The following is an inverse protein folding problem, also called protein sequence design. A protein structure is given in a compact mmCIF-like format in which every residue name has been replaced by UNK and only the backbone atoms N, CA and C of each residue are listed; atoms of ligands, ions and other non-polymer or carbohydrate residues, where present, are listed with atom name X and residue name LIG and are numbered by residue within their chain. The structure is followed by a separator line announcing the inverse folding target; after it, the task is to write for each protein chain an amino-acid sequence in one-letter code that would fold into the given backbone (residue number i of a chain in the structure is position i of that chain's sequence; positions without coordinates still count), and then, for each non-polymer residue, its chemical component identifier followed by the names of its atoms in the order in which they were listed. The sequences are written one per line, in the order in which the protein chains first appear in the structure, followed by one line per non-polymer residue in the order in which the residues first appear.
data_IF_207110050010
#
_entry.id   IF_207110050010
#
_cell.length_a   1.000
_cell.length_b   1.000
_cell.length_c   1.000
_cell.angle_alpha   90.00
_cell.angle_beta   90.00
_cell.angle_gamma   90.00
#
_symmetry.space_group_name_H-M   'P 1'
#
loop_
_entity.id
_entity.type
_entity.pdbx_description
1 polymer ?
#
# COMPACT_ATOMS: atom_id res chain seq x y z
N UNK A 1 65.59 2.89 15.62
CA UNK A 1 64.99 1.51 15.31
C UNK A 1 63.89 1.13 15.99
N UNK A 2 62.48 1.35 15.10
CA UNK A 2 61.16 1.09 15.87
C UNK A 2 61.01 -0.38 15.88
N UNK A 3 61.07 -0.73 17.24
CA UNK A 3 60.56 -2.16 17.88
C UNK A 3 59.18 -2.11 17.03
N UNK A 4 59.06 -3.71 16.14
CA UNK A 4 58.06 -3.90 15.30
C UNK A 4 56.93 -4.35 16.39
N UNK A 5 56.04 -3.64 16.48
CA UNK A 5 54.44 -3.65 17.21
C UNK A 5 54.13 -5.60 17.66
N UNK A 6 54.47 -5.81 18.21
CA UNK A 6 54.12 -7.16 18.78
C UNK A 6 52.55 -7.69 18.37
N UNK A 7 51.70 -6.48 18.20
CA UNK A 7 50.36 -6.59 18.09
C UNK A 7 50.17 -7.34 16.45
N UNK A 8 50.98 -6.61 15.53
CA UNK A 8 51.31 -6.95 13.69
C UNK A 8 51.39 -8.19 13.20
N UNK A 9 52.26 -8.40 14.19
CA UNK A 9 52.99 -10.12 14.62
C UNK A 9 51.86 -11.03 14.69
N UNK A 10 51.05 -10.53 16.21
CA UNK A 10 50.07 -11.40 16.01
C UNK A 10 48.50 -11.86 15.25
N UNK A 11 48.56 -10.37 14.55
CA UNK A 11 48.07 -9.98 13.57
C UNK A 11 47.86 -11.26 12.43
N UNK A 12 49.16 -11.06 12.29
CA UNK A 12 49.77 -12.12 10.96
C UNK A 12 49.99 -13.61 11.30
N UNK A 13 49.97 -13.71 12.52
CA UNK A 13 49.77 -15.48 13.15
C UNK A 13 48.45 -15.88 12.89
N UNK A 14 47.37 -14.79 13.02
CA UNK A 14 45.51 -15.33 12.81
C UNK A 14 45.48 -15.34 11.68
N UNK A 15 46.12 -14.46 10.43
CA UNK A 15 45.72 -14.50 9.24
C UNK A 15 46.03 -15.39 8.60
N UNK A 16 47.32 -16.37 8.72
CA UNK A 16 48.31 -17.39 8.15
C UNK A 16 47.34 -18.27 8.91
N UNK A 17 46.85 -18.77 10.08
CA UNK A 17 46.18 -19.78 10.11
C UNK A 17 44.93 -19.74 9.67
N UNK A 18 44.23 -18.86 9.60
CA UNK A 18 42.41 -18.96 8.92
C UNK A 18 43.25 -18.99 7.66
N UNK A 19 44.16 -18.82 7.25
CA UNK A 19 44.40 -19.31 5.43
C UNK A 19 44.76 -20.46 5.69
N UNK A 20 45.40 -21.22 6.57
CA UNK A 20 45.59 -22.63 6.79
C UNK A 20 44.10 -23.56 6.83
N UNK A 21 42.85 -23.12 7.82
CA UNK A 21 42.13 -23.19 7.62
C UNK A 21 41.47 -23.51 6.86
N UNK A 22 41.38 -22.43 5.97
CA UNK A 22 40.52 -22.15 4.32
C UNK A 22 40.81 -23.82 3.98
N UNK A 23 42.34 -23.44 3.39
CA UNK A 23 42.82 -25.02 2.55
C UNK A 23 42.55 -25.87 2.85
N UNK A 24 42.68 -26.49 4.20
CA UNK A 24 42.01 -27.14 5.20
C UNK A 24 41.15 -28.11 4.64
N UNK A 25 40.13 -26.95 5.05
CA UNK A 25 38.28 -27.54 5.06
C UNK A 25 38.19 -27.32 2.72
N UNK A 26 39.19 -26.80 2.30
CA UNK A 26 39.40 -27.09 0.97
C UNK A 26 38.58 -25.94 0.29
N UNK A 27 38.02 -25.25 0.95
CA UNK A 27 36.80 -24.05 0.53
C UNK A 27 37.28 -23.39 -0.38
N UNK A 28 38.25 -22.59 -1.02
CA UNK A 28 38.67 -22.36 -2.05
C UNK A 28 38.48 -23.03 -3.34
N UNK A 29 38.56 -24.58 -3.49
CA UNK A 29 37.52 -25.13 -4.29
C UNK A 29 36.72 -24.85 -4.48
N UNK A 30 35.58 -25.43 -3.65
CA UNK A 30 34.21 -25.65 -3.45
C UNK A 30 34.03 -24.08 -3.86
N UNK A 31 34.12 -22.84 -3.84
CA UNK A 31 34.13 -21.84 -3.93
C UNK A 31 34.65 -21.33 -5.84
N UNK A 32 34.90 -21.98 -6.10
CA UNK A 32 35.41 -22.37 -7.65
C UNK A 32 34.65 -22.67 -8.31
N UNK A 33 34.08 -24.28 -7.71
CA UNK A 33 33.29 -24.95 -8.41
C UNK A 33 32.20 -24.42 -8.26
N UNK A 34 31.12 -23.77 -7.37
CA UNK A 34 29.71 -23.00 -7.45
C UNK A 34 30.18 -22.14 -8.37
N UNK A 35 31.05 -20.91 -8.50
CA UNK A 35 31.39 -20.27 -9.34
C UNK A 35 31.10 -20.59 -10.78
N UNK A 36 32.20 -21.71 -11.31
CA UNK A 36 32.09 -22.52 -12.16
C UNK A 36 30.54 -22.79 -12.86
N UNK A 37 29.89 -23.73 -11.59
CA UNK A 37 28.36 -23.76 -11.78
C UNK A 37 27.50 -22.98 -12.18
N UNK A 38 27.97 -21.71 -11.85
CA UNK A 38 26.85 -20.81 -12.15
C UNK A 38 27.26 -19.99 -13.32
N UNK A 39 28.75 -20.23 -13.68
CA UNK A 39 28.74 -19.98 -14.99
C UNK A 39 28.78 -20.60 -16.65
N UNK A 40 27.61 -21.77 -16.22
CA UNK A 40 27.55 -22.67 -16.92
C UNK A 40 25.79 -22.35 -17.67
N UNK A 41 25.77 -22.49 -19.11
CA UNK A 41 24.75 -21.85 -19.40
C UNK A 41 23.49 -22.81 -19.13
N UNK A 42 22.34 -22.01 -18.36
CA UNK A 42 21.47 -22.44 -18.41
C UNK A 42 20.96 -23.20 -19.18
N UNK A 43 20.22 -24.73 -19.32
CA UNK A 43 19.47 -25.20 -20.45
C UNK A 43 18.15 -24.69 -20.50
N UNK A 44 17.90 -24.49 -22.28
CA UNK A 44 16.98 -23.68 -22.28
C UNK A 44 15.79 -24.74 -21.97
N UNK A 45 14.38 -23.81 -20.79
CA UNK A 45 13.55 -24.78 -20.71
C UNK A 45 12.97 -25.05 -21.84
N UNK A 46 12.56 -26.11 -22.63
CA UNK A 46 11.91 -26.43 -23.75
C UNK A 46 10.46 -26.40 -23.38
N UNK A 47 9.97 -25.35 -24.48
CA UNK A 47 8.24 -25.37 -24.05
C UNK A 47 7.20 -26.35 -23.94
N UNK A 48 6.92 -26.86 -22.87
CA UNK A 48 6.27 -27.97 -22.34
C UNK A 48 4.84 -27.85 -23.43
N UNK A 49 4.75 -29.19 -24.22
CA UNK A 49 3.62 -29.01 -24.61
C UNK A 49 2.20 -28.66 -24.07
N UNK A 50 1.38 -27.63 -24.56
CA UNK A 50 0.10 -27.27 -23.82
C UNK A 50 -0.78 -28.24 -24.15
N UNK A 51 -1.51 -28.62 -22.91
CA UNK A 51 -2.19 -30.38 -22.89
C UNK A 51 -3.40 -29.91 -23.41
N UNK A 52 -3.84 -30.43 -24.11
CA UNK A 52 -5.44 -30.45 -24.87
C UNK A 52 -6.07 -30.67 -23.35
N UNK A 53 -7.31 -30.08 -23.74
CA UNK A 53 -7.99 -30.43 -22.70
C UNK A 53 -8.55 -31.96 -22.77
N UNK A 54 -8.89 -32.58 -22.00
CA UNK A 54 -9.52 -34.11 -22.19
C UNK A 54 -10.74 -33.29 -23.27
N UNK A 55 -11.68 -34.19 -23.96
CA UNK A 55 -13.07 -34.02 -24.10
C UNK A 55 -13.90 -34.37 -23.41
N UNK A 56 -14.98 -33.78 -22.90
CA UNK A 56 -15.97 -34.60 -21.62
C UNK A 56 -15.91 -36.12 -21.72
N UNK A 57 -15.34 -36.80 -21.32
CA UNK A 57 -15.73 -37.98 -20.50
C UNK A 57 -15.58 -38.30 -19.49
N UNK A 58 -15.79 -39.18 -18.85
CA UNK A 58 -15.84 -39.50 -17.34
C UNK A 58 -14.66 -39.08 -16.04
N UNK A 59 -14.93 -38.25 -15.43
CA UNK A 59 -13.56 -38.37 -14.80
C UNK A 59 -13.02 -39.56 -14.30
N UNK A 60 -11.64 -40.12 -15.03
CA UNK A 60 -10.95 -40.64 -14.32
C UNK A 60 -10.61 -40.88 -12.64
N UNK A 61 -11.36 -40.99 -12.10
CA UNK A 61 -11.06 -41.18 -10.41
C UNK A 61 -9.27 -42.39 -9.87
N UNK A 62 -9.05 -42.00 -9.60
CA UNK A 62 -7.83 -43.07 -8.79
C UNK A 62 -8.52 -44.33 -8.67
N UNK A 63 -8.00 -45.57 -8.97
CA UNK A 63 -8.53 -46.85 -8.35
C UNK A 63 -8.78 -46.89 -6.94
N UNK A 64 -8.03 -46.02 -5.82
CA UNK A 64 -8.04 -45.63 -4.89
C UNK A 64 -9.18 -45.35 -4.05
N UNK A 65 -10.22 -45.23 -4.65
CA UNK A 65 -11.52 -44.50 -3.94
C UNK A 65 -12.74 -45.43 -4.40
N UNK A 66 -12.64 -46.62 -5.24
CA UNK A 66 -13.49 -47.26 -6.06
C UNK A 66 -14.09 -48.05 -4.72
N UNK A 67 -13.23 -48.38 -3.72
CA UNK A 67 -13.94 -49.18 -2.33
C UNK A 67 -14.08 -48.84 -1.24
N UNK A 68 -14.22 -47.42 -0.97
CA UNK A 68 -14.61 -46.90 0.06
C UNK A 68 -16.48 -46.93 0.07
N UNK A 69 -17.01 -46.87 0.99
CA UNK A 69 -18.04 -47.35 1.35
C UNK A 69 -18.88 -45.98 0.91
N UNK A 70 -20.36 -45.33 0.38
CA UNK A 70 -20.54 -43.95 -0.32
C UNK A 70 -20.34 -43.35 1.20
N UNK A 71 -19.58 -42.47 1.36
CA UNK A 71 -19.47 -41.24 2.07
C UNK A 71 -20.78 -40.41 2.20
N UNK A 72 -20.85 -40.51 3.66
CA UNK A 72 -22.09 -39.66 4.53
C UNK A 72 -22.28 -38.40 3.51
N UNK A 73 -23.20 -38.04 3.04
CA UNK A 73 -23.07 -36.20 2.39
C UNK A 73 -23.31 -35.76 3.60
N UNK A 74 -21.61 -35.41 4.29
CA UNK A 74 -21.48 -34.15 5.12
C UNK A 74 -22.36 -32.63 4.83
N UNK A 75 -23.18 -32.32 3.76
CA UNK A 75 -23.90 -31.24 3.42
C UNK A 75 -25.22 -30.73 3.23
N UNK A 76 -25.99 -31.60 4.34
CA UNK A 76 -26.83 -31.21 5.29
C UNK A 76 -26.77 -30.91 6.45
N UNK A 77 -26.71 -29.33 6.00
CA UNK A 77 -26.82 -28.69 7.51
C UNK A 77 -24.96 -27.43 6.76
N UNK A 78 -24.74 -27.69 6.00
CA UNK A 78 -23.89 -26.63 5.06
C UNK A 78 -24.48 -25.98 4.15
N UNK A 79 -25.77 -25.05 5.12
CA UNK A 79 -26.02 -23.93 3.92
C UNK A 79 -24.94 -23.42 2.94
N UNK A 80 -24.86 -23.82 1.57
CA UNK A 80 -24.33 -23.64 0.47
C UNK A 80 -24.15 -21.86 0.59
N UNK A 81 -23.16 -21.32 1.62
CA UNK A 81 -22.82 -20.19 0.84
C UNK A 81 -22.75 -19.78 -0.41
N UNK A 82 -23.35 -20.18 -1.15
CA UNK A 82 -22.95 -19.77 -2.75
C UNK A 82 -22.24 -18.76 -3.17
N UNK A 83 -21.29 -19.10 -3.96
CA UNK A 83 -20.44 -18.12 -5.09
C UNK A 83 -21.37 -16.80 -5.26
N UNK A 84 -22.92 -16.91 -5.78
CA UNK A 84 -23.86 -16.20 -6.13
C UNK A 84 -24.02 -14.99 -4.44
N UNK A 85 -23.82 -15.47 -3.26
CA UNK A 85 -24.23 -14.99 -2.30
C UNK A 85 -23.02 -13.50 -1.92
N UNK A 86 -21.63 -14.25 -2.27
CA UNK A 86 -20.33 -13.19 -2.46
C UNK A 86 -20.87 -12.06 -3.22
N UNK A 87 -20.91 -12.58 -4.63
CA UNK A 87 -21.31 -11.68 -5.91
C UNK A 87 -22.46 -10.60 -5.73
N UNK A 88 -23.38 -11.20 -4.76
CA UNK A 88 -24.96 -10.56 -3.98
C UNK A 88 -24.30 -9.15 -3.11
N UNK A 89 -23.35 -9.78 -2.58
CA UNK A 89 -22.85 -8.63 -1.63
C UNK A 89 -22.03 -8.07 -1.68
N UNK A 90 -21.41 -7.80 -2.75
CA UNK A 90 -20.76 -7.12 -3.55
C UNK A 90 -21.76 -6.54 -4.92
N UNK A 91 -22.79 -6.58 -5.04
CA UNK A 91 -23.60 -5.85 -5.93
C UNK A 91 -24.39 -5.22 -5.59
N UNK A 92 -24.69 -5.29 -4.05
CA UNK A 92 -25.36 -4.74 -2.53
C UNK A 92 -24.87 -3.43 -2.31
N UNK A 93 -23.33 -3.23 -2.56
CA UNK A 93 -22.98 -2.05 -1.89
C UNK A 93 -22.96 -1.24 -3.24
N UNK A 94 -23.83 -0.38 -3.13
CA UNK A 94 -24.12 1.06 -4.20
C UNK A 94 -23.11 2.13 -3.78
N UNK A 95 -21.96 1.76 -4.13
CA UNK A 95 -21.18 3.14 -4.22
C UNK A 95 -21.67 4.15 -4.17
N UNK A 96 -21.13 5.46 -4.22
CA UNK A 96 -22.10 6.79 -4.28
C UNK A 96 -22.28 6.51 -5.76
N UNK A 97 -23.11 7.24 -6.99
CA UNK A 97 -23.65 7.48 -7.87
C UNK A 97 -22.50 8.58 -8.40
N UNK A 98 -22.50 8.07 -9.56
CA UNK A 98 -21.35 9.16 -10.54
C UNK A 98 -21.73 10.59 -10.24
N UNK A 99 -22.95 10.56 -10.25
CA UNK A 99 -23.70 12.17 -9.77
C UNK A 99 -22.63 12.62 -8.59
N UNK A 100 -22.98 11.96 -7.48
CA UNK A 100 -22.29 12.42 -6.37
C UNK A 100 -21.27 12.42 -6.24
N UNK A 101 -20.64 11.73 -6.56
CA UNK A 101 -18.81 12.34 -6.72
C UNK A 101 -18.44 13.16 -7.70
N UNK A 102 -19.28 13.28 -8.97
CA UNK A 102 -18.87 14.76 -9.74
C UNK A 102 -19.32 15.66 -8.62
N UNK A 103 -20.65 15.56 -7.99
CA UNK A 103 -21.03 17.36 -6.91
C UNK A 103 -19.77 17.22 -5.86
N UNK A 104 -19.46 16.27 -5.39
CA UNK A 104 -18.14 16.84 -4.19
C UNK A 104 -16.79 16.94 -5.06
N UNK A 105 -16.45 16.27 -5.90
CA UNK A 105 -15.31 17.01 -7.02
C UNK A 105 -15.48 18.51 -7.34
N UNK A 106 -16.66 19.17 -7.91
CA UNK A 106 -17.54 20.02 -8.50
C UNK A 106 -16.92 20.98 -7.00
N UNK A 107 -17.70 20.50 -5.70
CA UNK A 107 -17.07 21.86 -4.26
C UNK A 107 -15.91 21.95 -3.99
N UNK A 108 -15.32 20.58 -4.47
CA UNK A 108 -13.60 20.62 -3.94
C UNK A 108 -12.54 21.51 -4.92
N UNK A 109 -13.59 21.59 -6.43
CA UNK A 109 -12.87 22.36 -7.50
C UNK A 109 -13.38 23.73 -7.05
N UNK A 110 -13.92 24.30 -6.78
CA UNK A 110 -14.55 25.79 -6.53
C UNK A 110 -13.36 26.27 -5.49
N UNK A 111 -13.36 25.49 -4.14
CA UNK A 111 -12.85 26.06 -3.33
C UNK A 111 -11.17 26.23 -3.70
N UNK A 112 -11.23 25.51 -4.85
CA UNK A 112 -9.68 25.27 -4.46
C UNK A 112 -9.56 26.33 -5.70
N UNK A 113 -10.05 26.76 -6.83
CA UNK A 113 -10.50 28.25 -7.04
C UNK A 113 -10.52 29.45 -6.48
N UNK A 114 -11.24 29.04 -5.50
CA UNK A 114 -11.28 30.14 -4.47
C UNK A 114 -10.05 30.35 -3.29
N UNK A 115 -9.36 29.41 -3.30
CA UNK A 115 -7.94 29.37 -2.72
C UNK A 115 -6.58 29.61 -3.31
N UNK A 116 -6.79 29.28 -4.75
CA UNK A 116 -5.92 29.85 -5.68
C UNK A 116 -5.32 31.46 -5.89
N UNK A 117 -6.48 32.13 -5.77
CA UNK A 117 -6.44 33.63 -5.39
C UNK A 117 -5.87 33.95 -4.37
N UNK A 118 -5.60 32.93 -3.32
CA UNK A 118 -5.05 33.49 -1.94
C UNK A 118 -3.22 33.98 -1.38
N UNK A 119 -2.41 33.16 -3.16
CA UNK A 119 -0.97 33.19 -2.70
C UNK A 119 -0.35 31.31 -2.47
N UNK A 120 -1.04 30.60 -1.94
CA UNK A 120 -0.30 29.34 -1.55
C UNK A 120 -1.02 27.77 -2.31
N UNK A 121 -0.41 26.95 -2.92
CA UNK A 121 -1.40 26.19 -3.64
C UNK A 121 -1.85 25.14 -3.05
N UNK A 122 -2.59 24.88 -3.78
CA UNK A 122 -3.99 23.80 -3.46
C UNK A 122 -4.16 22.50 -4.21
N UNK A 123 -4.05 21.47 -4.41
CA UNK A 123 -4.67 20.26 -5.04
C UNK A 123 -5.50 19.76 -4.40
N UNK A 124 -6.53 19.25 -5.67
CA UNK A 124 -7.98 18.29 -5.26
C UNK A 124 -7.33 16.97 -5.53
N UNK A 125 -7.97 15.95 -4.74
CA UNK A 125 -7.49 14.49 -4.56
C UNK A 125 -9.01 13.73 -4.41
N UNK A 126 -9.72 13.02 -5.49
CA UNK A 126 -10.84 12.67 -5.17
C UNK A 126 -10.16 11.14 -4.42
N UNK A 127 -11.19 10.61 -3.55
CA UNK A 127 -10.77 9.55 -2.90
C UNK A 127 -11.37 7.92 -3.76
N UNK A 128 -10.21 7.28 -3.82
CA UNK A 128 -10.42 5.85 -4.39
C UNK A 128 -11.07 4.62 -3.86
N UNK A 129 -10.80 3.71 -4.46
CA UNK A 129 -11.07 2.50 -3.14
C UNK A 129 -9.39 2.49 -2.56
N UNK A 130 -8.55 2.37 -3.21
CA UNK A 130 -7.06 2.38 -2.96
C UNK A 130 -6.71 3.54 -1.94
N UNK A 131 -7.70 4.81 -2.37
CA UNK A 131 -6.88 5.36 -0.65
C UNK A 131 -7.71 5.28 -0.17
N UNK A 132 -9.02 5.19 0.35
CA UNK A 132 -10.30 5.05 1.05
C UNK A 132 -10.22 3.71 2.30
N UNK A 133 -10.64 2.54 1.62
CA UNK A 133 -10.92 1.54 2.09
C UNK A 133 -9.32 0.69 2.21
N UNK A 134 -8.76 0.36 1.37
CA UNK A 134 -7.16 0.01 1.01
C UNK A 134 -5.83 1.00 1.84
N UNK A 135 -6.45 1.99 2.12
CA UNK A 135 -5.22 3.27 2.36
C UNK A 135 -4.18 3.18 2.76
N UNK A 136 -3.00 1.95 2.68
CA UNK A 136 -1.73 1.96 3.45
C UNK A 136 -0.92 3.67 2.98
N UNK A 137 -1.79 4.43 1.84
CA UNK A 137 -0.40 5.15 1.16
C UNK A 137 -1.39 6.45 0.26
N UNK A 138 -1.39 7.36 0.33
CA UNK A 138 -1.68 8.63 -0.50
C UNK A 138 -0.88 9.21 -1.79
N UNK A 139 -1.18 8.77 -2.50
CA UNK A 139 -0.13 9.69 -3.43
C UNK A 139 -0.25 10.88 -4.12
N UNK A 140 0.30 12.00 -3.70
CA UNK A 140 0.57 13.55 -4.24
C UNK A 140 0.64 13.30 -5.59
N UNK A 141 0.12 14.73 -6.37
CA UNK A 141 0.30 14.79 -7.83
C UNK A 141 1.40 15.62 -7.84
N UNK A 142 1.84 14.97 -9.13
CA UNK A 142 3.55 15.49 -9.50
C UNK A 142 3.59 16.87 -9.90
N UNK A 143 2.44 17.37 -10.18
CA UNK A 143 2.74 19.08 -10.40
C UNK A 143 2.65 19.67 -9.14
N UNK A 144 2.43 19.11 -7.98
CA UNK A 144 2.49 19.60 -6.79
C UNK A 144 4.03 19.25 -6.01
N UNK A 145 4.90 18.67 -6.82
CA UNK A 145 6.21 18.71 -5.94
C UNK A 145 6.95 19.19 -5.99
N UNK A 146 6.88 20.76 -6.86
CA UNK A 146 7.60 21.70 -6.50
C UNK A 146 7.77 22.52 -5.19
N UNK A 147 6.76 22.28 -4.81
CA UNK A 147 6.24 23.16 -3.25
C UNK A 147 6.78 22.12 -1.67
N UNK A 148 6.87 20.85 -2.45
CA UNK A 148 7.11 19.75 -1.73
C UNK A 148 8.53 19.79 -0.98
N UNK A 149 9.07 19.51 -0.03
CA UNK A 149 10.23 19.12 0.56
C UNK A 149 11.13 17.82 -0.50
N UNK A 150 12.22 18.25 -0.72
CA UNK A 150 13.01 17.16 -1.35
C UNK A 150 13.49 15.81 -0.73
N UNK A 151 13.39 15.71 0.88
CA UNK A 151 13.44 14.27 1.67
C UNK A 151 12.65 14.09 2.07
N UNK A 152 12.59 13.08 2.74
CA UNK A 152 11.62 12.30 3.60
C UNK A 152 11.41 13.54 5.03
N UNK A 153 9.92 13.67 5.27
CA UNK A 153 10.11 14.91 6.14
C UNK A 153 8.47 14.55 6.64
N UNK A 154 8.85 14.98 8.10
CA UNK A 154 7.02 14.80 8.59
C UNK A 154 6.50 15.86 8.12
N UNK A 155 5.13 15.64 8.03
CA UNK A 155 4.31 16.46 7.91
C UNK A 155 2.61 16.45 8.58
N UNK A 156 2.29 18.03 8.67
CA UNK A 156 1.43 17.81 9.47
C UNK A 156 0.18 18.31 8.59
N UNK A 157 -0.93 17.24 9.07
CA UNK A 157 -1.91 17.61 8.46
C UNK A 157 -2.98 18.42 8.97
N UNK A 158 -3.80 19.40 8.94
CA UNK A 158 -4.70 19.85 9.82
C UNK A 158 -6.23 19.89 9.72
N UNK A 159 -6.78 19.19 10.05
CA UNK A 159 -8.36 19.22 9.40
C UNK A 159 -8.96 20.70 9.71
N UNK A 160 -10.31 20.44 9.58
CA UNK A 160 -11.36 21.55 9.30
C UNK A 160 -11.66 22.00 11.17
N UNK A 161 -11.49 21.37 11.93
CA UNK A 161 -11.69 21.31 13.21
C UNK A 161 -10.63 22.01 13.80
N UNK A 162 -9.30 22.27 13.28
CA UNK A 162 -7.89 22.68 13.52
C UNK A 162 -7.39 21.63 14.45
N UNK A 163 -7.88 20.43 13.91
CA UNK A 163 -6.98 19.37 14.80
C UNK A 163 -5.34 18.37 14.01
N UNK A 164 -4.56 18.78 14.65
CA UNK A 164 -3.54 18.23 13.80
C UNK A 164 -2.92 16.83 13.79
N UNK A 165 -2.67 16.24 12.65
CA UNK A 165 -2.19 14.84 12.45
C UNK A 165 -0.93 14.81 11.81
N UNK A 166 -0.42 14.57 12.53
CA UNK A 166 1.00 14.16 11.83
C UNK A 166 1.50 13.05 10.78
N UNK A 167 1.97 13.20 9.79
CA UNK A 167 1.81 11.89 8.83
C UNK A 167 3.79 12.20 8.73
N UNK A 168 4.13 11.41 8.14
CA UNK A 168 5.66 10.88 7.53
C UNK A 168 5.05 11.23 5.80
N UNK A 169 5.49 12.43 5.05
CA UNK A 169 6.03 12.13 4.09
C UNK A 169 6.90 11.51 3.23
N UNK A 170 6.95 10.70 2.42
CA UNK A 170 8.12 10.03 1.69
C UNK A 170 8.54 10.59 0.18
N UNK A 171 9.83 10.97 -0.04
CA UNK A 171 9.92 11.36 -1.16
C UNK A 171 11.02 10.19 -1.97
N UNK A 172 10.30 9.58 -2.46
CA UNK A 172 11.33 8.29 -3.59
C UNK A 172 12.30 9.13 -3.82
N UNK A 173 13.45 8.14 -3.72
CA UNK A 173 14.64 8.93 -4.14
C UNK A 173 14.72 8.46 -5.53
N UNK A 174 13.78 8.36 -6.59
CA UNK A 174 13.92 7.98 -7.92
C UNK A 174 13.07 8.51 -9.02
N UNK A 175 12.33 9.55 -8.27
CA UNK A 175 11.49 10.90 -8.46
C UNK A 175 9.95 10.83 -8.88
N UNK A 176 9.95 9.63 -9.24
CA UNK A 176 9.01 8.98 -9.67
C UNK A 176 7.55 8.92 -9.09
N UNK A 177 7.27 9.59 -7.78
CA UNK A 177 5.93 9.18 -7.01
C UNK A 177 6.27 9.57 -5.52
N UNK A 178 5.54 10.51 -5.32
CA UNK A 178 5.41 11.31 -3.44
C UNK A 178 4.21 10.61 -2.99
N UNK A 179 4.46 10.32 -1.63
CA UNK A 179 3.76 9.98 -1.00
C UNK A 179 3.16 10.05 0.42
N UNK A 180 1.99 9.78 0.80
CA UNK A 180 1.84 10.19 2.25
C UNK A 180 1.79 8.63 3.01
N UNK A 181 2.86 8.07 3.84
CA UNK A 181 3.05 6.45 4.04
C UNK A 181 2.00 6.52 5.57
N UNK A 182 2.92 6.73 6.45
CA UNK A 182 2.74 6.74 7.97
C UNK A 182 1.97 7.90 8.43
N UNK A 183 0.58 7.26 8.90
CA UNK A 183 -0.41 8.12 9.92
C UNK A 183 -1.65 8.72 8.60
N UNK A 184 -1.31 8.22 7.17
CA UNK A 184 -2.62 8.44 6.33
C UNK A 184 -4.04 7.49 6.74
N UNK A 185 -3.17 6.02 6.42
CA UNK A 185 -4.44 5.27 7.18
C UNK A 185 -5.29 5.67 8.99
N UNK A 186 -4.71 6.01 9.36
CA UNK A 186 -5.02 6.53 10.62
C UNK A 186 -6.08 7.81 10.50
N UNK A 187 -5.78 8.94 9.89
CA UNK A 187 -6.49 9.97 9.58
C UNK A 187 -8.02 9.52 8.69
N UNK A 188 -7.65 8.13 7.63
CA UNK A 188 -8.46 7.88 7.02
C UNK A 188 -9.60 6.97 7.70
N UNK A 189 -9.28 6.87 8.83
CA UNK A 189 -10.08 6.14 9.50
C UNK A 189 -10.91 7.01 10.31
N UNK A 190 -10.20 8.09 10.95
CA UNK A 190 -10.48 8.82 12.02
C UNK A 190 -11.78 10.25 11.66
N UNK A 191 -11.61 10.39 10.01
CA UNK A 191 -12.99 10.79 9.03
C UNK A 191 -13.82 10.05 8.62
N UNK A 192 -13.77 9.02 8.78
CA UNK A 192 -14.43 7.81 7.87
C UNK A 192 -14.43 7.87 6.91
N UNK A 193 -13.81 7.93 5.91
CA UNK A 193 -12.98 8.35 4.49
C UNK A 193 -13.74 7.30 3.61
N UNK A 194 -14.40 7.42 2.74
CA UNK A 194 -15.10 6.67 1.72
C UNK A 194 -14.66 6.87 0.18
N UNK A 195 -15.19 5.91 -0.32
CA UNK A 195 -15.14 6.30 -1.89
C UNK A 195 -15.79 6.84 -2.21
N UNK A 196 -15.96 7.57 -3.33
CA UNK A 196 -16.10 9.11 -4.03
C UNK A 196 -15.99 10.61 -2.99
N UNK A 197 -15.92 10.34 -1.92
CA UNK A 197 -15.08 11.41 -1.14
C UNK A 197 -14.12 12.38 -1.75
N UNK A 198 -14.08 14.00 -1.55
CA UNK A 198 -13.07 14.32 -2.26
C UNK A 198 -12.11 15.34 -1.24
N UNK A 199 -11.00 15.85 -1.25
CA UNK A 199 -10.50 16.32 -0.08
C UNK A 199 -9.83 17.35 -1.08
N UNK A 200 -9.51 18.66 -0.26
CA UNK A 200 -8.13 19.43 -0.64
C UNK A 200 -7.54 19.94 -0.04
N UNK A 201 -6.13 19.50 -0.34
CA UNK A 201 -5.44 19.94 0.24
C UNK A 201 -4.64 21.24 0.09
N UNK A 202 -5.02 21.99 1.29
CA UNK A 202 -4.09 23.66 1.13
C UNK A 202 -2.78 23.63 1.59
N UNK A 203 -1.83 24.32 1.30
CA UNK A 203 -0.84 24.41 2.13
C UNK A 203 -0.44 25.81 2.30
N UNK A 204 -0.28 25.82 3.89
CA UNK A 204 -0.34 26.98 4.56
C UNK A 204 1.30 27.12 5.24
N UNK A 205 2.08 26.15 5.04
CA UNK A 205 3.02 26.38 5.65
C UNK A 205 3.84 25.50 4.98
N UNK A 206 5.24 25.56 4.83
CA UNK A 206 6.04 24.37 4.32
C UNK A 206 5.82 23.25 5.19
N UNK A 207 5.76 22.19 4.99
CA UNK A 207 5.63 20.72 5.51
C UNK A 207 3.93 21.02 6.76
N UNK A 208 2.91 22.13 6.17
CA UNK A 208 1.94 22.17 6.92
C UNK A 208 0.76 22.12 5.34
N UNK A 209 -0.19 21.28 5.91
CA UNK A 209 -1.50 21.72 5.09
C UNK A 209 -2.91 21.40 5.46
N UNK A 210 -3.68 22.66 5.24
CA UNK A 210 -5.23 22.35 5.71
C UNK A 210 -5.82 21.56 4.98
N UNK A 211 -6.57 20.77 5.47
CA UNK A 211 -7.47 19.53 4.57
C UNK A 211 -9.01 19.70 4.63
N UNK A 212 -9.75 19.95 4.10
CA UNK A 212 -11.21 20.22 3.79
C UNK A 212 -11.67 18.79 2.64
N UNK A 213 -12.92 18.30 3.57
CA UNK A 213 -13.27 17.09 3.20
C UNK A 213 -14.39 17.57 2.63
N UNK A 214 -14.91 16.97 1.64
CA UNK A 214 -15.92 16.79 0.47
C UNK A 214 -16.68 15.65 0.50
N UNK A 215 -17.80 15.75 1.32
CA UNK A 215 -18.60 13.99 1.15
C UNK A 215 -18.95 13.55 -0.08
N UNK A 216 -19.06 12.57 -0.52
CA UNK A 216 -19.85 12.36 -1.58
C UNK A 216 -21.55 11.68 -1.29
N UNK A 217 -21.69 11.52 -0.04
CA UNK A 217 -22.78 10.88 0.30
C UNK A 217 -23.30 11.54 1.60
N UNK A 218 -24.63 12.14 1.54
CA UNK A 218 -25.20 12.91 2.47
C UNK A 218 -25.50 12.54 3.72
N UNK A 219 -25.52 10.89 3.45
CA UNK A 219 -26.42 10.24 4.75
C UNK A 219 -25.67 10.40 6.01
N UNK A 220 -24.34 10.97 5.90
CA UNK A 220 -23.45 11.09 6.93
C UNK A 220 -23.41 12.51 7.77
N UNK A 221 -24.00 13.09 7.11
CA UNK A 221 -24.23 14.97 7.35
C UNK A 221 -25.20 15.10 8.84
N UNK A 222 -25.97 13.97 9.09
CA UNK A 222 -27.07 14.13 10.06
C UNK A 222 -26.73 14.10 11.71
N UNK A 223 -25.63 14.22 12.15
CA UNK A 223 -25.39 13.99 13.57
C UNK A 223 -24.14 15.01 14.19
N UNK A 224 -23.82 16.11 13.55
CA UNK A 224 -23.23 17.27 14.29
C UNK A 224 -23.77 18.96 13.83
N UNK A 225 -25.72 18.30 14.36
CA UNK A 225 -26.28 19.76 14.83
C UNK A 225 -27.34 19.39 15.62
N UNK A 226 -26.47 19.52 17.29
CA UNK A 226 -27.08 19.56 18.22
C UNK A 226 -25.99 19.83 18.89
N UNK A 227 -26.26 21.08 19.82
CA UNK A 227 -26.96 22.20 20.50
C UNK A 227 -26.20 22.95 21.00
N UNK A 228 -26.70 23.97 20.69
CA UNK A 228 -25.73 25.42 21.73
C UNK A 228 -27.32 26.48 21.94
N UNK A 229 -28.28 25.90 22.30
CA UNK A 229 -28.69 27.20 23.42
C UNK A 229 -28.14 28.42 24.14
N UNK A 230 -28.18 29.22 24.25
CA UNK A 230 -27.72 30.43 25.28
C UNK A 230 -28.58 31.79 24.32
N UNK A 231 -29.86 32.44 24.63
CA UNK A 231 -30.17 32.80 25.78
C UNK A 231 -30.14 34.93 25.55
N UNK A 232 -31.47 35.20 26.03
CA UNK A 232 -31.58 36.68 26.19
C UNK A 232 -31.28 37.50 25.62
N UNK A 233 -32.15 38.02 24.80
CA UNK A 233 -32.67 39.28 25.87
C UNK A 233 -33.38 39.96 24.19
#
# INVERSE_FOLDING_TARGET
MAEANSYEEQRRRQIEENRRKLDELRLHHLSAAVREAAARPKPNPKPRPKRKAPEPGELRRSGRVAGLPEQPKYVEGAEQRGYRGVYEAYAVWKGPTDEERAGAIAKAEELQRRIHRIRWPAFVKPMTHNCASKAAEMKIPKHFSEYLPAHDEGVVLVDEADDEFHMMYNAHRQGRHYYFHKGWRGFAAHHDLAVGDCLVFHMTERAKFKVYIFRANPDYENDQTSDDSEDEE
#
